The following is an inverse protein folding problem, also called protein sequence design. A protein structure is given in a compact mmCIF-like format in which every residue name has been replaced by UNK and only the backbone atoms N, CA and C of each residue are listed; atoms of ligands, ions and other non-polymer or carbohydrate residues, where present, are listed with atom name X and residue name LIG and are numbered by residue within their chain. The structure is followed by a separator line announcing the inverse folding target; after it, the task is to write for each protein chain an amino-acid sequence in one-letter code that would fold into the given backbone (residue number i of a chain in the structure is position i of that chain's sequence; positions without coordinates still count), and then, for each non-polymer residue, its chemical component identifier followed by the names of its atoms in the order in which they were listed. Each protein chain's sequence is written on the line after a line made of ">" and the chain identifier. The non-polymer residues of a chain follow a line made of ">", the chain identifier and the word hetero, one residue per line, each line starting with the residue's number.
data_IF_022276387043
#
_entry.id   IF_022276387043
#
_cell.length_a   1.000
_cell.length_b   1.000
_cell.length_c   1.000
_cell.angle_alpha   90.00
_cell.angle_beta   90.00
_cell.angle_gamma   90.00
#
_symmetry.space_group_name_H-M   'P 1'
#
loop_
_entity.id
_entity.type
_entity.pdbx_description
1 polymer ?
#
# COMPACT_ATOMS: atom_id res chain seq x y z
N UNK A 1 -12.22 0.82 -28.77
CA UNK A 1 -13.33 2.06 -28.85
C UNK A 1 -12.50 3.26 -28.16
N UNK A 2 -12.74 3.00 -26.96
CA UNK A 2 -12.18 4.49 -26.14
C UNK A 2 -11.13 4.96 -26.11
N UNK A 3 -9.97 4.18 -26.46
CA UNK A 3 -8.98 4.75 -26.70
C UNK A 3 -8.77 5.46 -28.08
N UNK A 4 -9.70 5.21 -29.48
CA UNK A 4 -9.84 5.72 -30.69
C UNK A 4 -10.78 7.08 -30.31
N UNK A 5 -11.45 7.28 -29.68
CA UNK A 5 -12.17 8.34 -29.12
C UNK A 5 -11.44 9.77 -28.70
N UNK A 6 -10.40 9.07 -27.98
CA UNK A 6 -9.29 9.85 -27.71
C UNK A 6 -8.42 10.55 -28.82
N UNK A 7 -8.01 9.60 -29.64
CA UNK A 7 -6.90 9.81 -30.53
C UNK A 7 -7.91 10.87 -31.74
N UNK A 8 -9.31 10.61 -31.96
CA UNK A 8 -10.20 11.60 -32.80
C UNK A 8 -10.45 13.08 -32.26
N UNK A 9 -10.70 12.89 -30.93
CA UNK A 9 -10.85 14.45 -30.23
C UNK A 9 -9.07 15.08 -30.01
N UNK A 10 -8.34 14.29 -29.93
CA UNK A 10 -6.61 14.60 -30.28
C UNK A 10 -6.15 15.55 -31.32
N UNK A 11 -6.81 14.63 -32.83
CA UNK A 11 -6.69 15.00 -34.11
C UNK A 11 -7.56 16.19 -34.56
N UNK A 12 -8.37 16.43 -33.64
CA UNK A 12 -9.43 17.49 -34.61
C UNK A 12 -9.35 18.68 -32.93
N UNK A 13 -8.96 20.10 -33.29
CA UNK A 13 -9.10 20.92 -32.01
C UNK A 13 -11.13 21.33 -32.07
N UNK A 14 -11.43 21.58 -33.22
CA UNK A 14 -13.15 21.53 -33.73
C UNK A 14 -13.67 20.54 -32.82
N UNK A 15 -13.35 19.21 -33.01
CA UNK A 15 -14.36 18.11 -32.22
C UNK A 15 -13.82 18.10 -30.63
N UNK A 16 -12.83 18.68 -30.05
CA UNK A 16 -12.57 19.07 -29.17
C UNK A 16 -13.33 19.69 -28.20
N UNK A 17 -13.39 21.54 -29.26
CA UNK A 17 -14.40 21.82 -28.60
C UNK A 17 -15.44 21.69 -28.14
N UNK A 18 -16.25 21.39 -29.41
CA UNK A 18 -17.70 20.65 -29.26
C UNK A 18 -18.19 19.66 -28.23
N UNK A 19 -16.74 18.79 -27.72
CA UNK A 19 -16.81 18.20 -27.04
C UNK A 19 -17.02 18.91 -25.73
N UNK A 20 -16.50 19.95 -25.36
CA UNK A 20 -16.15 20.36 -24.25
C UNK A 20 -17.44 21.33 -24.22
N UNK A 21 -18.29 21.18 -25.33
CA UNK A 21 -19.36 22.45 -25.25
C UNK A 21 -20.68 21.21 -24.41
N UNK A 22 -20.40 20.02 -25.34
CA UNK A 22 -21.28 19.02 -24.08
C UNK A 22 -21.50 19.13 -23.11
N UNK A 23 -20.02 18.90 -22.52
CA UNK A 23 -19.56 18.91 -21.09
C UNK A 23 -20.41 19.99 -20.64
N UNK A 24 -20.08 21.72 -21.10
CA UNK A 24 -20.88 22.35 -19.87
C UNK A 24 -22.07 22.35 -20.16
N UNK A 25 -22.38 21.65 -20.98
CA UNK A 25 -24.36 20.83 -21.46
C UNK A 25 -24.80 20.46 -20.03
N UNK A 26 -24.24 19.95 -20.17
CA UNK A 26 -24.62 18.74 -19.00
C UNK A 26 -24.45 19.11 -17.42
N UNK A 27 -23.44 19.64 -17.20
CA UNK A 27 -22.68 19.68 -16.17
C UNK A 27 -22.73 21.30 -15.49
N UNK A 28 -23.68 21.61 -16.40
CA UNK A 28 -23.98 23.19 -16.12
C UNK A 28 -22.43 24.20 -15.54
N UNK A 29 -21.74 23.43 -15.66
CA UNK A 29 -20.42 24.12 -15.23
C UNK A 29 -19.49 24.73 -16.03
N UNK A 30 -18.65 25.78 -15.91
CA UNK A 30 -17.58 26.20 -17.25
C UNK A 30 -16.36 25.41 -16.85
N UNK A 31 -16.33 25.10 -16.24
CA UNK A 31 -15.23 24.08 -16.00
C UNK A 31 -15.21 22.88 -16.60
N UNK A 32 -14.50 22.33 -17.35
CA UNK A 32 -14.61 20.71 -18.12
C UNK A 32 -13.18 19.91 -17.81
N UNK A 33 -13.77 18.49 -17.87
CA UNK A 33 -12.46 17.29 -17.52
C UNK A 33 -11.90 17.08 -18.86
N UNK A 34 -10.41 17.32 -18.93
CA UNK A 34 -9.76 16.50 -19.69
C UNK A 34 -10.05 14.96 -20.20
N UNK A 35 -9.98 14.81 -21.62
CA UNK A 35 -9.97 13.29 -21.91
C UNK A 35 -8.65 12.75 -21.41
N UNK A 36 -8.81 11.73 -20.53
CA UNK A 36 -7.70 10.53 -20.22
C UNK A 36 -7.20 9.63 -21.30
N UNK A 37 -5.79 10.20 -21.72
CA UNK A 37 -5.49 8.87 -22.61
C UNK A 37 -4.70 7.41 -22.00
N UNK A 38 -4.81 6.77 -22.14
CA UNK A 38 -4.10 5.60 -22.47
C UNK A 38 -2.70 5.66 -22.47
N UNK A 39 -1.81 5.09 -22.15
CA UNK A 39 -0.37 4.93 -22.28
C UNK A 39 0.30 3.55 -22.33
N UNK A 40 0.84 3.01 -23.01
CA UNK A 40 1.23 1.08 -23.47
C UNK A 40 2.17 1.19 -22.01
N UNK A 41 3.04 1.96 -21.78
CA UNK A 41 4.12 1.92 -20.64
C UNK A 41 3.34 2.00 -19.06
N UNK A 42 1.97 2.66 -19.05
CA UNK A 42 1.29 2.98 -17.62
C UNK A 42 0.24 1.86 -17.34
N UNK A 43 0.46 0.79 -16.26
CA UNK A 43 -0.64 -0.16 -16.37
C UNK A 43 -1.69 0.44 -15.79
N UNK A 44 -2.16 1.44 -15.12
CA UNK A 44 -2.99 2.16 -14.59
C UNK A 44 -4.03 2.81 -15.72
N UNK A 45 -2.82 3.26 -16.43
CA UNK A 45 -3.44 4.81 -17.67
C UNK A 45 -5.36 3.94 -18.43
N UNK A 46 -5.27 2.39 -18.37
CA UNK A 46 -6.49 2.20 -18.88
C UNK A 46 -7.36 2.27 -18.59
N UNK A 47 -7.74 1.95 -16.76
CA UNK A 47 -8.39 2.27 -15.76
C UNK A 47 -8.32 3.08 -15.74
N UNK A 48 -7.86 4.38 -15.40
CA UNK A 48 -7.79 6.02 -15.59
C UNK A 48 -8.84 6.51 -16.53
N UNK A 49 -8.34 6.16 -17.97
CA UNK A 49 -9.06 6.43 -18.78
C UNK A 49 -10.75 6.09 -19.24
N UNK A 50 -10.71 4.45 -18.40
CA UNK A 50 -12.58 4.07 -17.94
C UNK A 50 -13.00 4.92 -17.21
N UNK A 51 -12.27 5.04 -16.18
CA UNK A 51 -13.21 5.80 -15.06
C UNK A 51 -13.45 7.44 -15.56
N UNK A 52 -12.95 7.81 -16.06
CA UNK A 52 -13.08 9.24 -16.98
C UNK A 52 -14.15 9.00 -17.53
N UNK A 53 -14.30 8.16 -18.74
CA UNK A 53 -15.13 7.86 -19.45
C UNK A 53 -16.65 7.99 -19.41
N UNK A 54 -16.56 7.17 -17.73
CA UNK A 54 -17.88 6.84 -17.02
C UNK A 54 -18.40 8.06 -16.49
N UNK A 55 -17.53 8.73 -15.70
CA UNK A 55 -18.39 10.20 -15.25
C UNK A 55 -18.48 11.19 -16.53
N UNK A 56 -17.63 10.85 -18.04
CA UNK A 56 -17.91 11.96 -18.98
C UNK A 56 -19.22 11.29 -19.96
N UNK A 57 -19.84 10.39 -19.50
CA UNK A 57 -20.43 9.45 -19.85
C UNK A 57 -21.82 10.42 -20.67
N UNK A 58 -22.59 11.37 -19.33
CA UNK A 58 -24.34 11.63 -20.30
C UNK A 58 -22.74 12.86 -20.95
N UNK A 59 -21.89 13.56 -21.07
CA UNK A 59 -21.12 14.85 -22.07
C UNK A 59 -21.07 13.72 -23.11
N UNK A 60 -20.33 12.78 -23.18
CA UNK A 60 -20.00 11.80 -24.65
C UNK A 60 -21.19 11.63 -25.12
N UNK A 61 -22.60 10.94 -24.47
CA UNK A 61 -23.91 10.66 -25.37
C UNK A 61 -24.38 12.52 -26.12
N UNK A 62 -24.35 12.90 -25.48
CA UNK A 62 -24.65 14.09 -25.91
C UNK A 62 -23.81 14.84 -27.35
N UNK A 63 -22.38 14.77 -26.99
CA UNK A 63 -21.44 14.88 -27.96
C UNK A 63 -22.07 13.92 -29.49
N UNK A 64 -22.10 12.64 -29.20
CA UNK A 64 -22.33 11.77 -30.40
C UNK A 64 -23.48 12.41 -31.04
N UNK A 65 -24.52 12.98 -29.97
CA UNK A 65 -25.79 13.41 -30.74
C UNK A 65 -25.70 14.72 -31.36
N UNK A 66 -25.03 15.17 -30.71
CA UNK A 66 -24.88 17.10 -31.38
C UNK A 66 -24.40 16.13 -32.64
N UNK A 67 -23.08 15.77 -32.93
CA UNK A 67 -22.07 15.24 -34.06
C UNK A 67 -23.18 14.26 -35.06
N UNK A 68 -24.01 13.44 -35.01
CA UNK A 68 -24.53 12.98 -35.61
C UNK A 68 -25.78 13.80 -36.34
N UNK A 69 -26.73 14.29 -35.51
CA UNK A 69 -27.86 15.42 -36.45
C UNK A 69 -26.70 16.34 -36.56
N UNK A 70 -25.94 16.95 -36.40
CA UNK A 70 -25.08 18.14 -37.70
C UNK A 70 -24.94 17.56 -39.24
N UNK A 71 -24.36 16.28 -39.24
CA UNK A 71 -24.03 15.04 -40.32
C UNK A 71 -24.93 15.29 -41.15
N UNK A 72 -26.27 15.05 -40.11
CA UNK A 72 -27.42 14.44 -41.05
C UNK A 72 -28.31 15.93 -41.65
N UNK A 73 -27.98 16.51 -41.09
CA UNK A 73 -28.43 18.57 -41.07
C UNK A 73 -27.74 18.61 -42.27
N UNK A 74 -26.01 18.79 -42.39
CA UNK A 74 -25.53 19.52 -43.58
C UNK A 74 -25.53 18.55 -44.63
N UNK A 75 -24.86 17.23 -44.55
CA UNK A 75 -24.42 16.37 -46.36
C UNK A 75 -25.27 15.14 -45.95
N UNK A 76 -25.75 14.72 -45.00
CA UNK A 76 -26.72 13.03 -44.82
C UNK A 76 -25.77 11.85 -45.65
N UNK A 77 -24.22 11.99 -46.34
CA UNK A 77 -23.62 11.16 -47.29
C UNK A 77 -22.44 10.43 -46.56
N UNK A 78 -22.23 9.12 -46.44
CA UNK A 78 -21.98 8.26 -46.22
C UNK A 78 -20.16 9.10 -46.15
N UNK A 79 -19.95 9.59 -47.16
CA UNK A 79 -18.27 9.56 -47.87
C UNK A 79 -17.97 10.98 -46.65
N UNK A 80 -19.07 11.83 -45.98
CA UNK A 80 -18.61 12.96 -44.69
C UNK A 80 -19.09 12.46 -43.77
N UNK A 81 -19.14 11.05 -43.32
CA UNK A 81 -19.79 10.58 -41.78
C UNK A 81 -18.44 11.04 -41.00
N UNK A 82 -18.51 11.89 -40.26
CA UNK A 82 -17.66 11.57 -39.22
C UNK A 82 -16.72 10.93 -38.61
N UNK A 83 -15.71 10.31 -38.71
CA UNK A 83 -14.97 9.16 -38.35
C UNK A 83 -15.03 8.49 -36.39
N UNK A 84 -15.42 9.74 -35.81
CA UNK A 84 -15.47 9.51 -34.70
C UNK A 84 -17.00 9.04 -34.25
N UNK A 85 -18.06 8.84 -34.92
CA UNK A 85 -19.07 7.58 -34.64
C UNK A 85 -19.24 6.48 -34.67
N UNK A 86 -18.24 5.98 -35.64
CA UNK A 86 -17.81 4.53 -35.63
C UNK A 86 -17.44 3.78 -34.43
N UNK A 87 -17.19 4.67 -33.72
CA UNK A 87 -16.69 4.74 -32.05
C UNK A 87 -18.01 5.11 -31.18
N UNK A 88 -18.81 5.29 -30.92
CA UNK A 88 -20.06 5.44 -30.33
C UNK A 88 -19.93 4.35 -29.64
N UNK A 89 -20.19 4.08 -28.30
CA UNK A 89 -20.81 3.24 -27.31
C UNK A 89 -21.99 2.82 -26.79
N UNK A 90 -22.33 1.17 -27.26
CA UNK A 90 -23.64 0.70 -26.90
C UNK A 90 -23.90 0.92 -25.24
N UNK A 91 -24.69 0.57 -24.85
CA UNK A 91 -25.52 0.30 -23.32
C UNK A 91 -24.76 -0.37 -22.99
N UNK A 92 -24.00 -1.63 -23.88
CA UNK A 92 -23.40 -2.66 -23.80
C UNK A 92 -21.79 -2.58 -23.41
N UNK A 93 -21.69 -1.76 -24.07
CA UNK A 93 -20.04 -1.40 -23.90
C UNK A 93 -19.76 -1.07 -22.74
N UNK A 94 -21.16 0.44 -22.13
CA UNK A 94 -20.66 0.86 -21.45
C UNK A 94 -20.69 0.04 -19.59
N UNK A 95 -21.91 -0.69 -20.08
CA UNK A 95 -21.94 -1.72 -18.81
C UNK A 95 -20.54 -2.85 -18.82
N UNK A 96 -19.73 -3.11 -20.02
CA UNK A 96 -18.74 -3.79 -19.67
C UNK A 96 -17.41 -3.07 -19.39
N UNK A 97 -17.58 -1.87 -19.86
CA UNK A 97 -16.74 -0.76 -18.82
C UNK A 97 -17.39 -0.55 -17.31
N UNK A 98 -18.03 -0.49 -17.01
CA UNK A 98 -18.31 -0.60 -15.71
C UNK A 98 -17.78 -1.76 -14.53
N UNK A 99 -18.10 -3.03 -15.45
CA UNK A 99 -17.52 -4.58 -14.88
C UNK A 99 -16.25 -4.29 -14.62
N UNK A 100 -15.40 -4.17 -16.22
CA UNK A 100 -13.81 -4.23 -15.75
C UNK A 100 -13.37 -2.78 -14.75
N UNK A 101 -14.31 -1.39 -14.67
CA UNK A 101 -13.37 -0.89 -13.51
C UNK A 101 -13.80 -1.11 -12.32
N UNK A 102 -14.52 -1.68 -12.13
CA UNK A 102 -15.00 -2.79 -10.22
C UNK A 102 -14.15 -4.24 -10.25
N UNK A 103 -13.91 -4.60 -11.24
CA UNK A 103 -12.79 -5.57 -11.83
C UNK A 103 -11.25 -5.24 -10.57
N UNK A 104 -11.23 -4.29 -11.83
CA UNK A 104 -9.57 -3.71 -11.35
C UNK A 104 -9.85 -2.91 -10.07
N UNK A 105 -10.81 -1.90 -9.39
CA UNK A 105 -10.51 -1.37 -8.98
C UNK A 105 -9.43 -1.70 -7.45
N UNK A 106 -9.94 -3.17 -6.67
CA UNK A 106 -8.92 -3.95 -5.63
C UNK A 106 -7.11 -3.40 -5.92
N UNK A 107 -7.14 -3.50 -7.47
CA UNK A 107 -5.81 -3.79 -7.93
C UNK A 107 -5.02 -2.25 -7.91
N UNK A 108 -5.74 -1.93 -8.28
CA UNK A 108 -5.39 -0.26 -8.22
C UNK A 108 -5.42 -0.06 -6.51
N UNK A 109 -5.85 -0.05 -5.55
CA UNK A 109 -6.08 -0.08 -4.33
C UNK A 109 -4.89 -0.74 -3.84
N UNK A 110 -4.88 -1.49 -3.71
CA UNK A 110 -3.58 -2.52 -3.52
C UNK A 110 -2.37 -1.78 -4.39
N UNK A 111 -1.79 -1.37 -5.37
CA UNK A 111 -1.10 -1.18 -6.32
C UNK A 111 -0.61 0.55 -5.03
N UNK A 112 -2.15 1.33 -5.12
CA UNK A 112 -0.94 2.45 -4.31
C UNK A 112 -1.06 1.99 -3.01
N UNK A 113 -1.48 1.37 -2.26
CA UNK A 113 -1.30 0.78 -0.32
C UNK A 113 0.41 0.31 -0.66
N UNK A 114 0.59 -0.88 -1.59
CA UNK A 114 1.99 -0.94 -1.38
C UNK A 114 3.20 -0.33 -2.04
N UNK A 115 2.67 1.07 -2.66
CA UNK A 115 4.26 2.37 -2.54
C UNK A 115 4.60 2.71 -1.28
N UNK A 116 4.25 2.31 -0.46
CA UNK A 116 5.52 2.73 0.66
C UNK A 116 5.02 4.36 1.56
N UNK A 117 4.30 4.80 0.57
CA UNK A 117 3.61 6.70 1.50
C UNK A 117 2.09 5.87 1.82
N UNK A 118 1.38 4.99 2.64
CA UNK A 118 0.11 4.74 2.52
C UNK A 118 -0.63 6.59 2.89
N UNK A 119 -1.44 6.38 1.93
CA UNK A 119 -2.23 7.59 1.79
C UNK A 119 -2.20 8.44 2.89
N UNK A 120 -1.54 9.66 3.20
CA UNK A 120 -1.91 10.47 4.67
C UNK A 120 -3.42 10.53 4.91
N UNK A 121 -3.49 10.31 5.84
CA UNK A 121 -4.73 10.59 6.78
C UNK A 121 -6.10 10.14 6.60
N UNK A 122 -6.49 9.28 5.78
CA UNK A 122 -7.05 8.39 5.22
C UNK A 122 -7.42 6.92 5.51
N UNK A 123 -6.17 6.21 5.69
CA UNK A 123 -6.12 4.69 5.53
C UNK A 123 -5.25 4.21 6.73
N UNK A 124 -5.43 2.94 7.18
CA UNK A 124 -4.88 2.77 8.46
C UNK A 124 -3.09 1.67 8.27
N UNK A 125 -3.19 1.67 6.92
CA UNK A 125 -2.38 0.70 6.02
C UNK A 125 -0.94 1.65 5.73
N UNK A 126 0.31 1.31 5.90
CA UNK A 126 1.26 1.88 5.72
C UNK A 126 2.27 1.61 4.44
N UNK A 127 1.93 0.83 3.76
CA UNK A 127 2.74 -0.02 2.54
C UNK A 127 3.71 -1.08 3.07
N UNK A 128 3.91 -1.48 3.96
CA UNK A 128 4.77 -2.44 5.19
C UNK A 128 4.67 -4.05 4.46
N UNK A 129 5.98 -4.32 4.47
CA UNK A 129 6.45 -5.64 3.76
C UNK A 129 5.19 -6.63 4.44
N UNK A 130 4.71 -6.79 5.58
CA UNK A 130 3.86 -7.45 6.35
C UNK A 130 2.13 -7.14 5.67
N UNK A 131 1.87 -6.66 4.88
CA UNK A 131 0.65 -5.92 3.79
C UNK A 131 1.01 -6.48 2.74
N UNK A 132 2.17 -7.35 1.91
CA UNK A 132 2.47 -7.51 0.44
C UNK A 132 1.77 -8.76 0.16
N UNK A 133 1.81 -9.81 1.29
CA UNK A 133 1.75 -10.94 1.25
C UNK A 133 -0.01 -11.07 1.40
N UNK A 134 -0.69 -10.92 2.44
CA UNK A 134 -2.10 -10.42 2.69
C UNK A 134 -2.78 -9.70 1.62
N UNK A 135 -2.36 -8.98 0.90
CA UNK A 135 -2.77 -8.19 -0.72
C UNK A 135 -3.06 -9.29 -1.44
N UNK A 136 -1.98 -10.42 -2.13
CA UNK A 136 -2.08 -10.91 -2.46
C UNK A 136 -3.01 -12.05 -2.79
N UNK A 137 -3.18 -12.64 -1.32
CA UNK A 137 -4.32 -13.27 -0.99
C UNK A 137 -5.83 -13.02 -1.56
N UNK A 138 -5.83 -11.76 -0.89
CA UNK A 138 -7.44 -10.86 -1.09
C UNK A 138 -7.24 -10.50 -3.08
N UNK A 139 -6.43 -10.21 -3.25
CA UNK A 139 -6.02 -10.60 -4.53
C UNK A 139 -6.85 -11.58 -5.69
N UNK A 140 -6.32 -12.52 -4.89
CA UNK A 140 -6.46 -13.69 -6.01
C UNK A 140 -7.82 -14.19 -5.47
N UNK A 141 -8.28 -14.33 -4.29
CA UNK A 141 -9.51 -14.45 -3.97
C UNK A 141 -10.46 -13.53 -4.79
N UNK A 142 -10.27 -12.08 -4.60
CA UNK A 142 -11.37 -11.41 -5.67
C UNK A 142 -11.58 -11.29 -7.41
N UNK A 143 -10.29 -12.64 -7.66
CA UNK A 143 -10.39 -13.17 -8.50
C UNK A 143 -11.22 -14.31 -9.17
N UNK A 144 -11.23 -14.95 -7.75
CA UNK A 144 -11.65 -16.25 -7.84
C UNK A 144 -13.22 -16.03 -7.62
N UNK A 145 -13.76 -15.13 -7.10
CA UNK A 145 -15.34 -14.76 -6.72
C UNK A 145 -15.96 -14.20 -8.42
N UNK A 146 -14.59 -13.04 -8.72
CA UNK A 146 -15.22 -12.93 -10.10
C UNK A 146 -15.31 -13.77 -11.14
N UNK A 147 -14.99 -15.01 -11.25
CA UNK A 147 -15.04 -16.28 -11.78
C UNK A 147 -16.63 -16.59 -11.84
N UNK A 148 -16.40 -17.13 -10.44
CA UNK A 148 -17.89 -17.52 -10.07
C UNK A 148 -19.13 -16.47 -10.65
N UNK A 149 -18.93 -15.01 -10.33
CA UNK A 149 -19.92 -14.27 -11.08
C UNK A 149 -20.10 -12.87 -9.93
N UNK A 150 -19.71 -12.73 -8.71
CA UNK A 150 -19.76 -12.21 -7.60
C UNK A 150 -18.57 -11.21 -7.18
N UNK A 151 -18.49 -9.88 -7.04
CA UNK A 151 -17.67 -9.32 -6.52
C UNK A 151 -17.44 -8.14 -5.23
N UNK A 152 -16.74 -7.68 -4.41
CA UNK A 152 -17.34 -6.98 -2.83
C UNK A 152 -17.04 -5.80 -3.49
N UNK A 153 -18.22 -5.16 -3.55
CA UNK A 153 -17.65 -3.58 -3.68
C UNK A 153 -17.89 -2.72 -1.79
N UNK A 154 -16.62 -1.88 -1.90
CA UNK A 154 -17.17 -1.02 -0.71
C UNK A 154 -18.20 0.05 -0.81
N UNK A 155 -19.32 0.09 -0.08
CA UNK A 155 -20.54 0.73 0.01
C UNK A 155 -20.52 1.87 0.82
N UNK A 156 -20.51 3.12 0.99
CA UNK A 156 -20.34 3.82 2.30
C UNK A 156 -21.80 4.27 2.67
N UNK A 157 -22.19 4.07 4.05
CA UNK A 157 -23.68 4.52 4.03
C UNK A 157 -23.50 5.97 4.52
N UNK A 158 -24.76 6.40 3.65
CA UNK A 158 -25.02 7.89 3.46
C UNK A 158 -25.18 8.46 4.95
N UNK A 159 -25.64 7.89 6.11
CA UNK A 159 -25.94 8.31 7.50
C UNK A 159 -25.07 7.92 8.51
N UNK A 160 -24.44 6.60 8.51
CA UNK A 160 -23.00 6.82 9.61
C UNK A 160 -22.01 6.83 9.22
N UNK A 161 -21.57 6.95 8.03
CA UNK A 161 -20.17 6.93 7.20
C UNK A 161 -19.43 5.46 7.29
N UNK A 162 -19.91 4.50 7.65
CA UNK A 162 -19.76 3.37 7.92
C UNK A 162 -19.33 2.81 6.21
N UNK A 163 -18.33 1.64 6.51
CA UNK A 163 -17.90 1.43 5.24
C UNK A 163 -18.35 -0.28 5.20
N UNK A 164 -18.80 -1.11 4.39
CA UNK A 164 -19.62 -2.28 4.59
C UNK A 164 -19.35 -3.02 2.77
N UNK A 165 -18.72 -3.66 3.08
CA UNK A 165 -18.51 -4.75 1.48
C UNK A 165 -20.01 -5.35 1.19
N UNK A 166 -20.27 -5.01 0.14
CA UNK A 166 -21.79 -5.73 -0.32
C UNK A 166 -21.49 -6.27 -1.86
N UNK A 167 -21.90 -8.02 -1.50
CA UNK A 167 -21.47 -8.76 -2.61
C UNK A 167 -22.34 -8.60 -4.20
N UNK A 168 -21.86 -7.93 -5.27
CA UNK A 168 -22.33 -7.51 -6.07
C UNK A 168 -22.15 -8.66 -7.51
N UNK A 169 -23.10 -8.95 -8.17
CA UNK A 169 -23.40 -9.81 -9.62
C UNK A 169 -22.52 -8.98 -10.49
N UNK A 170 -21.46 -9.35 -10.93
CA UNK A 170 -20.86 -8.76 -12.23
C UNK A 170 -21.43 -9.38 -13.86
N UNK A 171 -22.16 -10.43 -13.67
CA UNK A 171 -22.08 -11.00 -15.23
C UNK A 171 -23.74 -10.86 -15.35
N UNK A 172 -24.59 -9.75 -14.34
CA UNK A 172 -26.43 -9.77 -15.10
C UNK A 172 -26.00 -8.81 -15.84
N UNK A 173 -26.93 -8.95 -16.91
CA UNK A 173 -27.60 -8.42 -18.06
C UNK A 173 -26.85 -8.11 -19.38
N UNK A 174 -25.49 -9.66 -19.43
CA UNK A 174 -24.53 -9.54 -20.43
C UNK A 174 -25.17 -10.66 -21.14
N UNK A 175 -24.97 -10.82 -22.18
CA UNK A 175 -25.00 -11.78 -23.22
C UNK A 175 -24.06 -12.96 -22.58
N UNK A 176 -24.60 -14.09 -23.33
CA UNK A 176 -23.67 -15.03 -22.90
C UNK A 176 -22.30 -15.55 -23.54
N UNK A 177 -22.28 -14.91 -24.61
CA UNK A 177 -20.76 -14.93 -25.41
C UNK A 177 -20.11 -14.05 -24.66
N UNK A 178 -20.30 -12.40 -24.19
CA UNK A 178 -19.64 -11.87 -23.13
C UNK A 178 -19.26 -12.43 -22.24
N UNK A 179 -20.08 -13.13 -21.35
CA UNK A 179 -20.01 -13.23 -20.24
C UNK A 179 -18.79 -14.68 -20.15
N UNK A 180 -18.84 -15.51 -21.10
CA UNK A 180 -17.91 -16.42 -21.24
C UNK A 180 -16.70 -16.48 -21.28
N UNK A 181 -16.35 -14.88 -22.27
CA UNK A 181 -14.75 -14.06 -22.89
C UNK A 181 -14.68 -13.41 -21.74
N UNK A 182 -15.38 -12.56 -21.04
CA UNK A 182 -14.87 -12.23 -19.37
C UNK A 182 -13.73 -13.38 -18.90
N UNK A 183 -15.33 -13.88 -18.39
CA UNK A 183 -14.17 -15.23 -17.69
C UNK A 183 -13.45 -15.53 -17.89
N UNK A 184 -13.21 -16.35 -19.25
CA UNK A 184 -11.87 -16.20 -20.03
C UNK A 184 -10.83 -15.44 -19.09
N UNK A 185 -10.65 -13.75 -19.98
CA UNK A 185 -9.98 -12.78 -19.36
C UNK A 185 -9.79 -12.96 -17.82
N UNK A 186 -10.50 -12.91 -16.74
CA UNK A 186 -10.82 -12.88 -15.01
C UNK A 186 -9.39 -14.49 -14.89
N UNK A 187 -10.08 -15.53 -15.77
CA UNK A 187 -9.20 -16.94 -15.42
C UNK A 187 -7.76 -16.91 -15.72
N UNK A 188 -7.46 -15.77 -17.24
CA UNK A 188 -5.97 -15.67 -17.17
C UNK A 188 -5.44 -14.37 -16.98
N UNK A 189 -5.91 -13.70 -16.13
CA UNK A 189 -5.65 -12.80 -15.33
C UNK A 189 -5.32 -13.10 -13.72
N UNK A 190 -5.99 -14.53 -13.49
CA UNK A 190 -5.65 -15.14 -12.23
C UNK A 190 -4.62 -15.81 -12.49
N UNK A 191 -4.22 -16.63 -13.59
CA UNK A 191 -3.21 -17.51 -13.68
C UNK A 191 -2.16 -16.45 -14.11
N UNK A 192 -1.91 -15.38 -14.21
CA UNK A 192 -1.19 -14.51 -14.49
C UNK A 192 -0.44 -13.62 -12.69
N UNK A 193 -1.33 -13.30 -12.10
CA UNK A 193 -1.36 -13.29 -10.58
C UNK A 193 -0.98 -14.42 -10.00
N UNK A 194 -1.20 -15.88 -9.90
CA UNK A 194 -0.96 -16.64 -9.41
C UNK A 194 0.52 -17.43 -9.74
N UNK A 195 1.00 -17.12 -11.01
CA UNK A 195 2.62 -17.08 -11.66
C UNK A 195 3.50 -16.36 -10.10
N UNK A 196 2.74 -15.40 -9.95
CA UNK A 196 3.74 -14.40 -9.17
C UNK A 196 3.75 -14.92 -7.64
N UNK A 197 2.49 -15.29 -7.63
CA UNK A 197 2.12 -15.66 -5.78
C UNK A 197 2.95 -16.64 -5.83
N UNK A 198 2.78 -18.06 -6.78
CA UNK A 198 4.37 -18.93 -6.83
C UNK A 198 5.50 -18.93 -6.31
N UNK A 199 5.58 -17.20 -6.63
CA UNK A 199 7.50 -17.14 -6.47
C UNK A 199 7.80 -16.54 -5.34
N UNK A 200 6.66 -16.46 -4.34
CA UNK A 200 6.67 -15.92 -2.77
C UNK A 200 7.23 -16.55 -1.72
N UNK A 201 8.37 -17.31 -2.56
CA UNK A 201 8.90 -18.67 -1.71
C UNK A 201 9.46 -17.99 -0.52
N UNK A 202 10.04 -17.08 -0.40
CA UNK A 202 10.87 -16.11 0.91
C UNK A 202 10.47 -16.73 1.99
N UNK A 203 10.76 -17.26 2.84
CA UNK A 203 10.28 -17.12 4.57
C UNK A 203 9.97 -15.65 5.07
N UNK A 204 10.48 -14.53 4.44
CA UNK A 204 10.41 -13.00 4.70
C UNK A 204 9.35 -12.46 4.57
N UNK A 205 8.46 -12.87 3.65
CA UNK A 205 7.02 -12.67 3.01
C UNK A 205 5.77 -12.79 4.30
N UNK A 206 6.33 -14.25 4.99
CA UNK A 206 4.75 -14.79 5.71
C UNK A 206 5.72 -14.34 7.19
N UNK A 207 6.73 -14.39 7.56
CA UNK A 207 7.86 -14.00 8.51
C UNK A 207 7.06 -12.13 8.88
N UNK A 208 7.09 -11.41 8.30
CA UNK A 208 6.75 -10.01 8.09
C UNK A 208 5.54 -10.09 8.83
N UNK A 209 4.18 -11.04 8.21
CA UNK A 209 2.71 -11.39 8.82
C UNK A 209 3.11 -11.79 10.19
N UNK A 210 3.99 -12.34 10.45
CA UNK A 210 3.91 -13.32 11.83
C UNK A 210 4.50 -12.31 12.76
N UNK A 211 5.21 -11.79 12.68
CA UNK A 211 5.90 -10.41 13.29
C UNK A 211 5.36 -9.09 13.35
N UNK A 212 4.24 -8.99 12.81
CA UNK A 212 3.15 -8.19 13.14
C UNK A 212 2.17 -8.39 14.63
N UNK A 213 2.20 -8.09 15.22
CA UNK A 213 1.44 -8.69 16.44
C UNK A 213 0.32 -8.10 16.46
N UNK A 214 -0.52 -7.30 15.51
CA UNK A 214 -1.61 -7.64 15.56
C UNK A 214 -2.13 -8.87 14.10
N UNK A 215 -1.21 -9.21 13.68
CA UNK A 215 -1.82 -9.87 12.68
C UNK A 215 -1.12 -12.16 13.05
N UNK A 216 -0.21 -11.86 13.28
CA UNK A 216 0.69 -13.16 13.66
C UNK A 216 0.06 -14.15 12.44
N UNK A 217 0.33 -15.20 12.88
CA UNK A 217 0.27 -16.47 12.33
C UNK A 217 -1.82 -16.87 12.48
N UNK A 218 -2.59 -16.02 13.22
CA UNK A 218 -4.13 -16.06 12.83
C UNK A 218 -4.98 -15.41 12.11
N UNK A 219 -4.11 -14.22 11.01
CA UNK A 219 -4.04 -13.67 9.45
C UNK A 219 -3.96 -14.60 8.85
N UNK A 220 -3.15 -15.57 8.57
CA UNK A 220 -2.38 -16.28 7.48
C UNK A 220 -3.93 -17.92 7.59
N UNK A 221 -3.92 -18.02 8.97
CA UNK A 221 -4.87 -18.91 8.90
C UNK A 221 -6.29 -18.83 8.39
N UNK A 222 -6.51 -17.66 9.11
CA UNK A 222 -7.72 -16.76 8.16
C UNK A 222 -8.19 -17.19 6.54
N UNK A 223 -6.99 -16.38 6.08
CA UNK A 223 -6.73 -16.09 4.72
C UNK A 223 -6.79 -17.81 4.00
N UNK A 224 -5.94 -18.57 4.41
CA UNK A 224 -6.01 -19.85 3.98
C UNK A 224 -7.08 -20.63 4.01
N UNK A 225 -8.02 -20.98 4.92
CA UNK A 225 -9.42 -21.14 5.29
C UNK A 225 -10.38 -20.74 4.39
N UNK A 226 -10.15 -19.58 3.80
CA UNK A 226 -11.27 -18.97 3.08
C UNK A 226 -11.15 -19.93 1.73
N UNK A 227 -10.52 -19.93 0.97
CA UNK A 227 -10.58 -21.36 -0.25
C UNK A 227 -10.21 -22.63 -0.14
N UNK A 228 -11.14 -23.34 0.00
CA UNK A 228 -10.90 -24.56 -0.29
C UNK A 228 -9.15 -25.79 -0.79
N UNK A 229 -9.36 -24.71 -2.27
CA UNK A 229 -8.31 -25.42 -3.16
C UNK A 229 -7.37 -25.04 -2.58
N UNK A 230 -6.97 -23.86 -1.54
CA UNK A 230 -5.48 -23.26 -0.82
C UNK A 230 -5.12 -23.91 0.21
N UNK A 231 -6.60 -24.75 0.74
CA UNK A 231 -6.30 -25.87 2.07
C UNK A 231 -5.21 -26.93 1.88
N UNK A 232 -4.06 -26.27 1.68
CA UNK A 232 -2.91 -27.08 1.61
C UNK A 232 -2.39 -27.21 3.08
N UNK A 233 -2.59 -27.86 3.71
CA UNK A 233 -2.31 -27.79 5.46
C UNK A 233 -0.63 -28.20 5.54
N UNK A 234 0.34 -28.09 4.08
CA UNK A 234 1.62 -28.23 4.63
C UNK A 234 1.81 -26.93 4.59
N UNK A 235 1.40 -25.75 3.78
CA UNK A 235 2.07 -24.62 3.42
C UNK A 235 2.56 -23.60 4.92
N UNK A 236 1.42 -23.90 5.94
CA UNK A 236 2.19 -23.50 7.45
C UNK A 236 3.08 -24.19 7.57
N UNK A 237 3.10 -25.18 7.96
CA UNK A 237 4.25 -25.65 8.34
C UNK A 237 5.68 -25.90 7.85
N UNK A 238 5.57 -25.61 6.53
CA UNK A 238 6.63 -25.41 5.52
C UNK A 238 7.23 -23.78 5.61
N UNK A 239 6.29 -23.07 5.86
CA UNK A 239 6.49 -21.37 6.32
C UNK A 239 7.22 -21.39 7.64
N UNK A 240 6.69 -22.51 8.90
CA UNK A 240 6.97 -22.20 10.17
C UNK A 240 8.47 -22.84 10.06
N UNK A 241 8.55 -24.24 9.03
CA UNK A 241 10.01 -24.22 9.40
C UNK A 241 11.13 -23.93 8.76
N UNK A 242 10.47 -23.11 8.15
CA UNK A 242 12.16 -21.82 7.41
C UNK A 242 11.76 -20.86 8.07
N UNK A 243 10.99 -20.49 9.00
CA UNK A 243 11.18 -19.34 10.11
C UNK A 243 12.45 -19.59 11.24
N UNK A 244 11.59 -20.99 11.63
CA UNK A 244 12.82 -21.67 12.44
C UNK A 244 14.24 -21.47 12.15
N UNK A 245 14.41 -22.13 10.98
CA UNK A 245 15.72 -22.12 10.53
C UNK A 245 16.33 -20.58 10.59
N UNK A 246 15.71 -19.27 9.93
CA UNK A 246 16.26 -18.34 10.25
C UNK A 246 16.39 -17.87 11.61
N UNK A 247 15.74 -18.03 12.36
CA UNK A 247 15.68 -17.83 13.29
C UNK A 247 16.53 -18.31 14.57
N UNK A 248 17.29 -20.19 14.64
CA UNK A 248 18.48 -20.67 14.65
C UNK A 248 19.78 -19.46 14.52
N UNK A 249 19.60 -18.94 13.55
CA UNK A 249 20.98 -17.80 13.49
C UNK A 249 21.01 -16.84 13.94
N UNK A 250 19.82 -16.21 14.36
CA UNK A 250 19.50 -14.92 15.43
C UNK A 250 19.84 -15.73 16.88
N UNK A 251 19.74 -16.46 17.09
CA UNK A 251 20.12 -17.25 18.58
C UNK A 251 21.34 -17.04 19.55
N UNK A 252 21.99 -16.99 18.55
CA UNK A 252 23.70 -17.09 18.47
C UNK A 252 23.96 -15.55 18.39
N UNK A 253 23.30 -14.43 18.27
CA UNK A 253 23.66 -13.61 17.79
C UNK A 253 23.86 -12.64 19.44
N UNK A 254 25.17 -12.09 19.23
CA UNK A 254 25.55 -11.64 21.30
C UNK A 254 24.22 -10.00 21.31
N UNK A 255 23.67 -9.54 21.82
CA UNK A 255 23.01 -8.55 22.26
C UNK A 255 23.49 -7.94 22.87
N UNK A 256 24.09 -6.68 22.28
CA UNK A 256 24.52 -5.58 22.78
C UNK A 256 23.63 -4.85 23.98
N UNK A 257 23.59 -4.75 25.44
CA UNK A 257 23.05 -4.42 26.59
C UNK A 257 23.02 -2.28 26.01
N UNK A 258 22.77 -2.23 25.06
CA UNK A 258 22.66 -0.60 24.63
C UNK A 258 20.65 -0.65 24.60
N UNK A 259 20.36 -0.87 25.43
CA UNK A 259 18.70 -0.21 25.69
C UNK A 259 18.99 1.00 25.25
N UNK A 260 18.32 1.32 23.89
CA UNK A 260 17.75 2.53 22.85
C UNK A 260 16.45 2.84 23.86
N UNK A 261 16.70 3.46 24.88
CA UNK A 261 15.95 4.22 25.57
C UNK A 261 15.28 5.90 24.63
N UNK A 262 14.12 4.90 24.21
CA UNK A 262 13.71 6.16 23.26
C UNK A 262 13.18 7.24 23.68
N UNK A 263 13.98 8.42 23.73
CA UNK A 263 13.57 9.93 23.53
C UNK A 263 12.76 10.39 22.24
N UNK A 264 11.38 9.33 22.21
CA UNK A 264 10.53 10.01 21.57
C UNK A 264 8.98 9.98 21.91
N UNK A 265 9.06 11.17 22.19
CA UNK A 265 7.49 11.46 23.53
C UNK A 265 6.10 12.20 21.85
N UNK A 266 6.38 11.34 20.60
CA UNK A 266 5.18 11.99 19.80
C UNK A 266 4.67 11.00 19.35
N UNK A 267 4.67 9.50 19.39
CA UNK A 267 3.81 8.32 18.57
C UNK A 267 2.44 7.66 19.59
N UNK A 268 2.80 7.57 21.11
CA UNK A 268 1.84 6.89 21.79
C UNK A 268 1.34 7.92 22.82
N UNK A 269 -0.29 7.93 23.55
CA UNK A 269 -0.19 8.18 24.58
C UNK A 269 -0.03 7.95 25.73
N UNK A 270 0.09 8.22 27.13
CA UNK A 270 0.28 7.62 28.16
C UNK A 270 -0.46 6.43 28.08
N UNK A 271 -1.50 6.50 28.17
CA UNK A 271 -2.21 5.24 28.21
C UNK A 271 -1.74 3.78 27.58
N UNK A 272 -1.93 4.32 26.40
CA UNK A 272 -1.50 3.46 25.09
C UNK A 272 -0.11 2.15 25.61
N UNK A 273 0.94 3.57 26.06
CA UNK A 273 1.91 2.76 26.13
C UNK A 273 2.16 2.05 27.94
N UNK A 274 0.99 2.49 28.47
CA UNK A 274 0.97 1.73 30.11
C UNK A 274 0.12 0.23 29.59
N UNK A 275 -0.84 -0.14 28.83
CA UNK A 275 -1.44 -0.90 28.24
C UNK A 275 -0.86 -1.90 27.85
N UNK A 276 0.47 -1.27 27.08
CA UNK A 276 1.48 -2.24 26.15
C UNK A 276 2.15 -2.83 27.13
N UNK A 277 2.69 -2.66 27.70
CA UNK A 277 3.23 -2.91 29.07
C UNK A 277 2.53 -3.81 30.25
N UNK A 278 1.45 -3.37 30.11
CA UNK A 278 0.57 -4.33 31.59
C UNK A 278 0.08 -5.80 31.01
N UNK A 279 0.40 -5.77 29.47
CA UNK A 279 -0.37 -7.08 28.87
C UNK A 279 0.79 -8.14 28.70
N UNK A 280 2.18 -7.48 28.94
CA UNK A 280 3.41 -7.58 28.79
C UNK A 280 3.97 -8.57 29.81
N UNK A 281 3.35 -8.65 31.00
CA UNK A 281 3.54 -9.46 32.25
C UNK A 281 4.74 -9.02 32.73
N UNK A 282 4.86 -9.46 34.42
CA UNK A 282 6.33 -8.68 35.25
C UNK A 282 7.65 -8.55 34.30
N UNK A 283 8.43 -8.44 34.51
CA UNK A 283 9.81 -8.07 33.97
C UNK A 283 10.23 -9.50 35.03
N UNK A 284 10.79 -10.15 34.67
CA UNK A 284 11.82 -11.15 35.16
C UNK A 284 12.87 -10.88 36.28
N UNK A 285 12.56 -10.39 37.20
CA UNK A 285 13.53 -9.63 38.11
C UNK A 285 14.94 -10.34 38.06
N UNK A 286 15.98 -10.20 37.24
CA UNK A 286 17.69 -10.60 37.19
C UNK A 286 17.81 -9.50 38.25
N UNK A 287 18.25 -9.22 39.34
CA UNK A 287 18.66 -8.52 40.00
C UNK A 287 19.86 -9.35 40.52
N UNK A 288 21.09 -9.10 40.28
CA UNK A 288 22.47 -8.83 40.73
C UNK A 288 22.57 -8.76 42.60
N UNK A 289 23.27 -9.93 43.40
CA UNK A 289 22.60 -9.41 45.06
C UNK A 289 24.10 -8.60 45.59
N UNK A 290 23.97 -7.64 45.60
CA UNK A 290 24.82 -6.81 46.33
C UNK A 290 23.83 -6.27 47.51
N UNK A 291 24.10 -6.54 48.66
CA UNK A 291 23.51 -5.10 49.92
C UNK A 291 22.22 -4.98 50.30
N UNK A 292 21.95 -5.79 51.36
CA UNK A 292 21.90 -5.40 53.04
C UNK A 292 20.51 -4.31 53.42
N UNK A 293 19.68 -4.08 53.94
CA UNK A 293 19.76 -5.29 55.19
C UNK A 293 18.07 -5.26 56.06
N UNK A 294 17.22 -6.24 56.53
CA UNK A 294 16.49 -5.48 57.62
C UNK A 294 15.04 -5.40 56.94
N UNK A 295 13.75 -6.18 57.48
CA UNK A 295 13.44 -7.17 59.16
C UNK A 295 12.39 -7.97 58.62
N UNK A 296 12.12 -9.18 58.78
CA UNK A 296 11.12 -9.65 59.99
C UNK A 296 9.84 -10.27 58.84
N UNK A 297 9.64 -10.99 59.34
CA UNK A 297 8.66 -12.26 58.75
C UNK A 297 8.64 -13.32 58.38
N UNK A 298 8.61 -14.45 59.52
CA UNK A 298 8.72 -16.43 59.01
C UNK A 298 7.62 -16.50 58.72
N UNK A 299 7.59 -17.10 57.67
CA UNK A 299 6.47 -18.83 57.45
C UNK A 299 7.07 -19.72 56.18
N UNK A 300 7.33 -20.66 56.72
CA UNK A 300 7.94 -21.86 56.28
C UNK A 300 6.34 -22.60 55.36
N UNK A 301 6.91 -22.96 54.11
CA UNK A 301 6.09 -24.06 53.38
C UNK A 301 6.53 -24.87 52.77
N UNK A 302 8.25 -25.79 52.69
CA UNK A 302 8.46 -26.61 51.90
C UNK A 302 7.30 -27.30 50.95
N UNK A 303 7.65 -26.73 50.17
CA UNK A 303 7.21 -27.81 48.74
C UNK A 303 8.43 -28.57 48.05
N UNK A 304 8.64 -29.26 47.43
CA UNK A 304 9.52 -30.51 47.05
C UNK A 304 9.23 -29.61 45.41
N UNK A 305 10.93 -29.05 45.34
CA UNK A 305 11.12 -28.56 43.60
C UNK A 305 11.63 -30.07 43.05
N UNK A 306 10.58 -30.84 42.18
CA UNK A 306 11.61 -31.76 41.54
C UNK A 306 11.96 -31.10 40.21
N UNK A 307 13.32 -31.09 40.21
CA UNK A 307 14.27 -30.66 38.88
C UNK A 307 13.83 -31.59 37.62
N UNK A 308 13.45 -30.72 36.88
CA UNK A 308 13.13 -30.66 35.37
C UNK A 308 13.80 -29.77 35.08
N UNK A 309 14.90 -30.02 34.11
CA UNK A 309 16.12 -28.94 33.71
C UNK A 309 15.52 -27.76 32.85
N UNK A 310 16.21 -26.52 32.97
CA UNK A 310 15.96 -25.52 32.21
C UNK A 310 15.99 -26.09 30.54
N UNK A 311 14.75 -25.95 30.00
CA UNK A 311 14.52 -25.47 28.90
C UNK A 311 14.85 -23.95 28.28
N UNK A 312 15.59 -24.07 27.24
CA UNK A 312 15.94 -22.47 27.07
C UNK A 312 14.80 -22.20 26.67
N UNK A 313 14.32 -20.79 27.68
CA UNK A 313 12.89 -20.80 27.02
C UNK A 313 12.88 -19.82 25.52
N UNK A 314 12.50 -20.55 24.82
CA UNK A 314 12.29 -20.29 23.19
C UNK A 314 11.98 -18.97 23.08
N UNK A 315 12.45 -17.99 23.11
CA UNK A 315 11.61 -16.66 22.52
C UNK A 315 10.62 -16.94 21.30
N UNK A 316 10.72 -17.29 20.26
CA UNK A 316 9.83 -17.34 19.07
C UNK A 316 8.63 -18.34 19.61
N UNK A 317 8.76 -19.32 19.96
CA UNK A 317 7.63 -20.11 20.76
C UNK A 317 6.47 -19.72 21.90
N UNK A 318 7.56 -18.47 22.15
CA UNK A 318 6.48 -17.61 23.64
C UNK A 318 5.93 -16.57 22.97
N UNK A 319 6.31 -15.79 21.29
CA UNK A 319 5.85 -14.82 21.11
C UNK A 319 4.84 -15.53 20.46
N UNK A 320 4.73 -16.63 19.61
CA UNK A 320 4.10 -17.12 18.97
C UNK A 320 2.52 -17.78 19.75
N UNK A 321 2.69 -18.29 21.16
CA UNK A 321 1.66 -18.37 21.87
C UNK A 321 0.99 -16.91 22.36
N UNK A 322 1.52 -16.17 22.54
CA UNK A 322 0.52 -14.90 22.87
C UNK A 322 -0.37 -14.87 22.26
N UNK A 323 -1.57 -14.18 22.43
CA UNK A 323 -2.54 -14.26 21.99
C UNK A 323 -2.17 -12.44 20.99
N UNK A 324 -3.46 -12.00 20.18
CA UNK A 324 -3.22 -10.66 18.83
C UNK A 324 -3.06 -9.65 19.73
N UNK A 325 -2.25 -8.53 19.69
CA UNK A 325 -2.81 -6.87 20.04
C UNK A 325 -3.47 -6.69 19.48
N UNK A 326 -4.51 -6.27 19.93
CA UNK A 326 -5.91 -5.40 19.40
C UNK A 326 -5.38 -3.68 19.70
N UNK A 327 -4.17 -3.52 18.76
CA UNK A 327 -4.08 -1.84 18.66
C UNK A 327 -4.28 -1.84 17.36
N UNK A 328 -4.93 -0.43 17.01
CA UNK A 328 -4.65 -0.24 15.71
C UNK A 328 -3.41 0.47 15.30
N UNK A 329 -3.08 0.78 16.35
CA UNK A 329 -1.46 2.11 16.54
C UNK A 329 -0.08 0.20 16.10
N UNK A 330 -0.33 -0.55 16.85
CA UNK A 330 0.59 -1.52 16.34
C UNK A 330 0.25 -2.51 14.94
N UNK A 331 -0.82 -1.90 14.49
CA UNK A 331 -1.22 -2.69 13.18
C UNK A 331 -0.40 -2.02 11.96
N UNK A 332 -0.66 -0.60 12.22
CA UNK A 332 0.15 0.23 11.35
C UNK A 332 1.58 0.61 11.29
N UNK A 333 1.96 0.53 12.83
CA UNK A 333 3.56 0.42 13.02
C UNK A 333 4.16 -0.54 13.87
N UNK A 334 3.74 -2.07 13.72
CA UNK A 334 4.49 -2.94 14.20
C UNK A 334 5.81 -3.03 15.02
N UNK A 335 6.73 -2.14 14.00
CA UNK A 335 8.49 -1.90 14.84
C UNK A 335 8.47 -1.06 16.54
N UNK A 336 7.25 -0.13 16.46
CA UNK A 336 7.17 0.45 18.02
C UNK A 336 7.22 -1.17 19.55
N UNK A 337 6.08 -1.69 18.79
CA UNK A 337 6.01 -2.94 19.68
C UNK A 337 7.18 -3.48 20.01
N UNK A 338 7.55 -4.14 18.84
CA UNK A 338 9.15 -4.23 19.24
C UNK A 338 10.34 -3.89 19.93
N UNK A 339 10.29 -2.63 19.77
CA UNK A 339 10.98 -1.46 20.23
C UNK A 339 10.76 -1.58 21.34
N UNK A 340 9.47 -1.64 22.31
CA UNK A 340 8.92 -1.80 23.44
C UNK A 340 9.45 -2.93 24.68
N UNK A 341 9.33 -4.32 23.81
CA UNK A 341 8.90 -5.36 24.17
C UNK A 341 10.74 -6.17 23.46
N UNK A 342 11.49 -5.32 23.22
CA UNK A 342 13.00 -6.09 22.75
C UNK A 342 13.52 -6.59 24.48
N UNK A 343 13.14 -5.82 25.23
CA UNK A 343 13.91 -6.25 26.71
C UNK A 343 13.23 -7.81 27.11
N UNK A 344 12.26 -8.18 26.36
CA UNK A 344 11.18 -9.46 26.81
C UNK A 344 11.81 -10.50 25.13
N UNK A 345 11.97 -9.92 24.37
CA UNK A 345 12.47 -10.55 23.03
C UNK A 345 13.69 -9.89 22.46
N UNK A 346 15.42 -9.82 23.27
CA UNK A 346 16.53 -9.20 23.01
C UNK A 346 16.61 -9.86 21.75
N UNK A 347 16.50 -11.06 21.38
CA UNK A 347 17.27 -11.51 19.95
C UNK A 347 16.23 -11.75 18.75
N UNK A 348 14.95 -11.98 19.04
CA UNK A 348 13.59 -12.33 18.77
C UNK A 348 13.44 -10.42 17.73
N UNK A 349 13.57 -9.62 18.87
CA UNK A 349 13.29 -8.43 18.33
C UNK A 349 13.73 -7.63 16.50
N UNK A 350 15.11 -8.49 16.76
CA UNK A 350 16.50 -7.88 15.44
C UNK A 350 15.80 -8.60 14.72
N UNK A 351 15.44 -9.75 14.86
CA UNK A 351 14.72 -11.05 13.57
C UNK A 351 13.71 -10.01 12.79
N UNK A 352 12.22 -9.66 14.10
CA UNK A 352 11.13 -8.90 13.51
C UNK A 352 11.54 -7.20 12.97
N UNK A 353 12.58 -6.86 13.62
CA UNK A 353 12.67 -5.21 13.08
C UNK A 353 13.15 -5.75 11.56
N UNK A 354 14.25 -6.81 10.99
CA UNK A 354 15.11 -7.13 9.68
C UNK A 354 13.61 -7.31 8.54
N UNK A 355 12.87 -8.04 9.17
CA UNK A 355 11.84 -8.71 8.64
C UNK A 355 11.01 -7.50 8.10
N UNK A 356 10.30 -6.56 9.33
CA UNK A 356 9.38 -5.91 8.68
C UNK A 356 10.00 -4.30 8.06
N UNK A 357 11.41 -4.19 8.32
CA UNK A 357 11.79 -3.28 7.66
C UNK A 357 12.38 -3.39 6.05
N UNK A 358 11.89 -4.31 5.31
CA UNK A 358 12.18 -4.78 3.93
C UNK A 358 11.18 -4.04 3.27
N UNK A 359 11.21 -3.18 2.69
CA UNK A 359 10.23 -2.28 1.23
C UNK A 359 9.64 -3.47 0.38
N UNK A 360 8.38 -3.09 0.31
CA UNK A 360 7.50 -3.84 -0.36
C UNK A 360 7.66 -3.62 -1.79
N UNK A 361 8.26 -2.45 -2.42
CA UNK A 361 8.11 -2.12 -3.45
C UNK A 361 9.48 -0.74 -4.48
N UNK A 362 9.34 -0.87 -5.26
CA UNK A 362 10.80 -0.40 -5.45
C UNK A 362 10.53 1.35 -5.51
N UNK A 363 8.89 1.26 -5.66
CA UNK A 363 8.44 3.17 -5.52
C UNK A 363 9.16 3.76 -4.87
N UNK A 364 9.94 3.59 -3.65
CA UNK A 364 10.37 4.76 -2.69
C UNK A 364 11.74 4.76 -4.02
N UNK A 365 12.64 4.05 -4.02
CA UNK A 365 13.42 4.23 -4.97
C UNK A 365 13.06 5.46 -6.25
N UNK A 366 11.81 4.58 -6.64
CA UNK A 366 11.69 5.35 -7.91
C UNK A 366 11.57 6.88 -7.65
N UNK A 367 10.68 7.53 -6.75
CA UNK A 367 10.09 8.66 -6.17
C UNK A 367 11.46 9.44 -5.80
N UNK A 368 12.63 8.59 -5.14
CA UNK A 368 14.23 9.17 -5.18
C UNK A 368 14.46 9.81 -6.24
N UNK A 369 14.50 8.83 -7.15
CA UNK A 369 15.52 8.75 -8.50
C UNK A 369 14.17 9.61 -9.53
N UNK A 370 12.72 9.73 -9.98
CA UNK A 370 12.14 10.88 -10.48
C UNK A 370 12.66 12.54 -9.70
N UNK A 371 12.77 12.41 -8.42
CA UNK A 371 13.22 13.65 -7.87
C UNK A 371 14.78 14.07 -8.25
N UNK A 372 15.81 13.00 -7.90
CA UNK A 372 16.87 13.32 -8.36
C UNK A 372 16.92 13.77 -9.80
N UNK A 373 16.21 13.37 -10.49
CA UNK A 373 15.94 13.41 -12.15
C UNK A 373 15.84 15.09 -12.75
N UNK A 374 15.61 16.17 -11.72
CA UNK A 374 15.49 17.37 -11.71
C UNK A 374 17.19 17.74 -11.51
N UNK A 375 17.56 17.09 -10.66
CA UNK A 375 19.37 17.06 -10.39
C UNK A 375 20.13 16.91 -11.86
N UNK A 376 19.80 16.21 -12.16
CA UNK A 376 20.12 15.47 -13.49
C UNK A 376 20.04 16.07 -15.01
N UNK A 377 19.22 17.36 -15.10
CA UNK A 377 18.57 17.57 -16.53
C UNK A 377 19.48 18.24 -17.02
N UNK A 378 20.27 17.73 -18.13
CA UNK A 378 21.42 18.81 -18.75
C UNK A 378 21.19 20.28 -18.88
N UNK A 379 19.85 20.96 -19.09
CA UNK A 379 19.43 22.28 -19.03
C UNK A 379 19.94 23.17 -17.81
N UNK A 380 20.48 22.65 -16.62
CA UNK A 380 21.15 23.21 -15.28
C UNK A 380 21.58 22.66 -14.31
N UNK A 381 22.79 21.84 -14.69
CA UNK A 381 23.94 21.71 -14.02
C UNK A 381 24.51 20.16 -14.30
N UNK A 382 26.08 20.43 -14.35
CA UNK A 382 27.08 19.07 -13.82
C UNK A 382 27.30 18.81 -12.54
N UNK A 383 25.50 18.60 -11.80
CA UNK A 383 26.73 17.95 -10.15
C UNK A 383 26.90 16.47 -10.54
N UNK A 384 28.02 16.43 -9.66
CA UNK A 384 28.72 14.97 -9.62
C UNK A 384 27.76 14.34 -8.71
N UNK A 385 27.91 12.80 -9.25
CA UNK A 385 27.34 11.80 -8.55
C UNK A 385 27.07 11.74 -7.11
N UNK A 386 27.96 12.05 -6.28
CA UNK A 386 28.18 12.12 -4.73
C UNK A 386 27.34 13.52 -4.43
N UNK A 387 27.20 14.21 -4.77
CA UNK A 387 26.31 15.41 -4.65
C UNK A 387 24.99 15.41 -4.78
N UNK A 388 24.78 14.60 -5.80
CA UNK A 388 23.11 14.36 -5.75
C UNK A 388 23.04 13.10 -4.78
N UNK A 389 23.74 12.21 -4.82
CA UNK A 389 23.89 11.40 -3.22
C UNK A 389 23.47 12.04 -1.72
N UNK A 390 24.50 12.73 -1.64
CA UNK A 390 24.22 13.55 -0.35
C UNK A 390 23.01 14.02 -0.10
N UNK A 391 22.53 15.15 -1.19
CA UNK A 391 21.48 15.56 -1.61
C UNK A 391 20.48 15.23 -1.21
N UNK A 392 20.02 13.72 -1.70
CA UNK A 392 19.13 13.26 -1.83
C UNK A 392 19.14 12.50 -0.10
N UNK A 393 20.45 12.34 0.44
CA UNK A 393 20.79 11.60 2.18
C UNK A 393 19.72 12.65 2.66
N UNK A 394 20.41 14.22 2.44
CA UNK A 394 19.92 15.17 3.49
C UNK A 394 18.63 15.37 2.90
N UNK A 395 18.14 15.73 2.24
CA UNK A 395 16.32 15.46 1.65
C UNK A 395 15.47 14.33 2.72
N UNK A 396 16.34 13.29 2.85
CA UNK A 396 15.43 12.06 2.98
C UNK A 396 15.05 12.41 4.97
N UNK A 397 16.85 12.74 5.23
CA UNK A 397 16.88 12.91 6.84
C UNK A 397 16.18 14.12 7.21
N UNK A 398 16.23 15.07 6.57
CA UNK A 398 15.01 16.19 6.62
C UNK A 398 13.55 15.56 6.64
N UNK A 399 12.83 15.31 5.86
CA UNK A 399 11.67 14.77 6.12
C UNK A 399 11.48 13.81 6.70
N UNK A 400 12.32 12.99 7.32
CA UNK A 400 12.28 12.39 8.68
C UNK A 400 12.17 13.02 9.91
N UNK A 401 12.30 14.27 10.27
CA UNK A 401 12.43 15.00 10.99
C UNK A 401 14.11 14.97 11.65
N UNK A 402 14.80 13.88 11.27
CA UNK A 402 16.06 13.76 12.23
C UNK A 402 17.45 14.82 11.64
N UNK A 403 17.17 15.74 10.83
CA UNK A 403 17.86 17.22 10.57
C UNK A 403 16.64 18.39 9.84
N UNK A 404 16.52 18.95 10.95
CA UNK A 404 15.93 20.03 10.34
C UNK A 404 16.97 21.48 9.60
N UNK A 405 17.29 21.79 8.35
CA UNK A 405 17.66 22.35 7.95
C UNK A 405 17.85 24.04 8.59
N UNK A 406 18.91 24.65 9.02
CA UNK A 406 18.97 26.11 9.64
C UNK A 406 18.73 27.22 8.45
N UNK A 407 18.79 27.18 7.57
CA UNK A 407 18.58 27.57 6.77
C UNK A 407 17.12 27.63 6.17
N UNK A 408 16.11 28.98 6.06
CA UNK A 408 14.69 28.97 6.24
C UNK A 408 14.38 28.29 4.70
N UNK A 409 14.85 27.14 4.44
CA UNK A 409 14.12 26.41 3.16
C UNK A 409 12.68 27.20 2.91
N UNK A 410 11.61 27.48 3.74
CA UNK A 410 10.50 27.31 3.44
C UNK A 410 10.20 28.77 3.09
N UNK A 411 11.15 29.75 3.22
CA UNK A 411 10.90 31.63 2.69
C UNK A 411 11.61 31.72 1.51
N UNK A 412 11.90 30.30 0.61
CA UNK A 412 12.90 31.34 -0.71
C UNK A 412 11.95 31.00 -1.75
N UNK A 413 11.32 31.74 -2.19
CA UNK A 413 10.86 32.62 -3.44
C UNK A 413 12.36 32.44 -4.35
N UNK A 414 11.68 31.97 -5.94
CA UNK A 414 12.66 32.08 -6.48
C UNK A 414 13.48 32.75 -7.09
N UNK A 415 13.82 34.20 -6.77
CA UNK A 415 14.22 35.24 -6.37
C UNK A 415 15.33 35.80 -5.45
N UNK A 416 14.91 35.24 -4.06
CA UNK A 416 16.07 35.36 -2.94
C UNK A 416 16.80 34.42 -2.84
N UNK A 417 17.32 33.57 -3.36
CA UNK A 417 18.78 32.84 -3.05
C UNK A 417 19.98 33.10 -3.40
N UNK A 418 19.46 34.23 -4.38
CA UNK A 418 21.33 34.99 -4.91
C UNK A 418 21.44 35.28 -3.58
N UNK A 419 20.82 36.23 -2.99
CA UNK A 419 21.47 36.95 -1.36
C UNK A 419 21.67 36.65 -0.67
N UNK A 420 20.58 35.42 -0.26
CA UNK A 420 21.69 34.30 0.90
C UNK A 420 23.03 34.37 0.20
N UNK A 421 23.09 33.40 -0.57
CA UNK A 421 24.63 32.68 -0.64
C UNK A 421 25.30 34.09 -0.82
N UNK A 422 25.29 35.35 -1.06
CA UNK A 422 26.15 36.24 -1.01
C UNK A 422 26.28 36.70 0.23
N UNK A 423 25.41 36.73 1.12
CA UNK A 423 25.71 36.72 2.58
C UNK A 423 26.48 35.85 3.23
N UNK A 424 26.60 34.16 2.50
CA UNK A 424 27.15 33.20 3.27
C UNK A 424 29.23 33.42 2.78
N UNK A 425 29.03 34.19 1.60
CA UNK A 425 30.76 34.65 1.37
C UNK A 425 30.85 35.73 1.91
N UNK A 426 30.23 36.33 2.18
CA UNK A 426 30.87 37.43 3.11
C UNK A 426 31.38 37.31 4.62
N UNK A 427 31.32 35.63 5.08
CA UNK A 427 31.79 34.85 6.12
C UNK A 427 33.10 34.22 5.99
N UNK A 428 33.89 34.95 5.12
CA UNK A 428 35.13 34.34 5.57
C UNK A 428 36.13 35.26 6.65
N UNK A 429 36.26 34.55 7.65
CA UNK A 429 37.36 35.00 8.76
C UNK A 429 37.57 33.57 9.78
N UNK A 430 37.95 32.78 9.65
CA UNK A 430 38.82 32.40 10.68
C UNK A 430 37.91 31.23 11.26
#
# INVERSE_FOLDING_TARGET
>A
MLHNIGLQLRASPQLYEQFRQSQRKESGKESTLHWVFNNATRWDSDMRMMERALVLRPALNTFFNDVQNRWETESASENTKPAVLQYRLSAYDWKVIEILVKLLKPFEIATKQLQGSGIPGTRSTCGSFDEYFPVFEILLDHLESAIEGTILEEVEDPVSKEKRDVEVAIFDGLDNKTRKLLKVFIKLGWKKLHKYYNRLTSAAYVGAVVFNPAKKWSLLDRLWSRVPSRKTKTWRSEYEEKLLEIWERYKEREVGCEVFASTDGASMDYIERRLARSVAGPPGTQTSPFAASSRGGKSTRKAKQSAAGVMADDEYARYCAEDVVNSHHYRSRPIDWWKINGHRYPRLSLMAVDMLTIPSSSAESERTFSSSGRMMVPLRSRLRREIVAMAQCIRSWSKAGIYTPSLPLLSLSEDTWADILVSLKGTGDI
#
